data_IF_850932743588
#
_entry.id   IF_850932743588
#
_cell.length_a   1.000
_cell.length_b   1.000
_cell.length_c   1.000
_cell.angle_alpha   90.00
_cell.angle_beta   90.00
_cell.angle_gamma   90.00
#
_symmetry.space_group_name_H-M   'P 1'
#
loop_
_entity.id
_entity.type
_entity.pdbx_description
1 polymer ?
#
# COMPACT_ATOMS: atom_id res chain seq x y z
N UNK A 1 1.23 55.98 -43.93
CA UNK A 1 0.28 56.25 -42.82
C UNK A 1 0.55 54.98 -42.40
N UNK A 2 1.66 54.21 -41.81
CA UNK A 2 1.86 52.89 -41.26
C UNK A 2 3.02 52.81 -40.41
N UNK A 3 3.21 53.55 -39.07
CA UNK A 3 3.61 53.83 -38.10
C UNK A 3 2.92 53.76 -36.73
N UNK A 4 1.82 53.36 -36.70
CA UNK A 4 1.17 52.95 -35.41
C UNK A 4 0.32 51.75 -35.42
N UNK A 5 0.27 51.13 -36.10
CA UNK A 5 0.07 49.54 -36.28
C UNK A 5 0.88 48.68 -35.74
N UNK A 6 2.35 48.78 -35.05
CA UNK A 6 3.26 48.03 -34.68
C UNK A 6 3.48 48.47 -32.68
N UNK A 7 3.06 49.11 -32.69
CA UNK A 7 3.39 49.52 -31.01
C UNK A 7 2.01 48.58 -30.31
N UNK A 8 1.18 48.19 -30.81
CA UNK A 8 -0.04 47.69 -29.62
C UNK A 8 -0.06 46.30 -29.48
N UNK A 9 0.75 45.52 -30.50
CA UNK A 9 0.70 44.11 -30.26
C UNK A 9 2.20 43.67 -29.02
N UNK A 10 2.83 44.70 -28.43
CA UNK A 10 4.19 44.49 -27.61
C UNK A 10 3.51 44.46 -26.65
N UNK A 11 2.61 45.69 -25.92
CA UNK A 11 1.70 45.32 -24.48
C UNK A 11 0.79 44.19 -24.38
N UNK A 12 0.28 44.09 -25.32
CA UNK A 12 0.14 42.23 -25.01
C UNK A 12 0.34 41.44 -24.80
N UNK A 13 1.66 41.16 -25.31
CA UNK A 13 2.34 40.15 -25.06
C UNK A 13 2.83 40.18 -23.35
N UNK A 14 3.72 41.35 -23.37
CA UNK A 14 4.57 41.49 -21.90
C UNK A 14 3.42 41.15 -20.87
N UNK A 15 1.94 41.83 -21.15
CA UNK A 15 0.74 41.27 -19.98
C UNK A 15 0.39 39.87 -19.86
N UNK A 16 0.65 38.74 -20.92
CA UNK A 16 0.39 37.43 -20.77
C UNK A 16 1.47 36.70 -20.36
N UNK A 17 3.14 36.87 -20.26
CA UNK A 17 4.15 36.62 -19.90
C UNK A 17 4.53 37.00 -18.06
N UNK A 18 3.83 38.18 -17.58
CA UNK A 18 3.41 38.78 -16.32
C UNK A 18 2.11 37.73 -15.60
N UNK A 19 1.62 37.49 -16.52
CA UNK A 19 0.47 36.88 -15.13
C UNK A 19 1.00 35.12 -15.53
N UNK A 20 1.79 34.41 -15.94
CA UNK A 20 2.67 33.06 -15.91
C UNK A 20 3.41 33.00 -14.80
N UNK A 21 4.27 34.60 -14.45
CA UNK A 21 4.89 34.59 -13.98
C UNK A 21 4.54 34.96 -11.71
N UNK A 22 3.03 35.30 -11.83
CA UNK A 22 2.16 35.43 -10.63
C UNK A 22 2.50 33.73 -9.74
N UNK A 23 3.23 33.42 -8.90
CA UNK A 23 2.92 32.42 -8.04
C UNK A 23 1.81 32.77 -7.49
N UNK A 24 0.53 31.72 -7.67
CA UNK A 24 -0.52 30.99 -7.20
C UNK A 24 -0.23 31.08 -5.55
N UNK A 25 -1.16 32.28 -5.18
CA UNK A 25 -1.05 32.45 -3.60
C UNK A 25 -1.30 31.04 -2.72
N UNK A 26 -1.85 30.04 -3.81
CA UNK A 26 -3.04 29.04 -2.99
C UNK A 26 -1.72 27.56 -2.70
N UNK A 27 -0.24 28.18 -2.60
CA UNK A 27 0.34 26.83 -2.88
C UNK A 27 1.11 27.07 -0.81
N UNK A 28 0.65 27.64 -0.75
CA UNK A 28 1.43 28.37 0.99
C UNK A 28 0.04 27.08 1.95
N UNK A 29 -0.94 27.44 1.82
CA UNK A 29 -2.25 26.56 2.40
C UNK A 29 -2.08 25.17 2.23
N UNK A 30 -1.42 24.60 1.01
CA UNK A 30 -1.50 23.35 0.70
C UNK A 30 -0.71 22.28 1.63
N UNK A 31 0.25 23.05 1.88
CA UNK A 31 1.36 22.58 2.95
C UNK A 31 1.26 21.75 4.01
N UNK A 32 0.63 22.67 5.04
CA UNK A 32 0.08 22.56 6.36
C UNK A 32 -1.56 21.52 6.35
N UNK A 33 -1.91 22.46 5.31
CA UNK A 33 -3.19 20.97 5.14
C UNK A 33 -3.18 19.45 4.64
N UNK A 34 -2.30 19.17 3.88
CA UNK A 34 -1.67 18.03 3.54
C UNK A 34 -1.38 17.01 4.82
N UNK A 35 -0.34 17.81 6.23
CA UNK A 35 0.04 17.36 6.99
C UNK A 35 -1.52 17.05 7.86
N UNK A 36 -2.11 17.56 8.12
CA UNK A 36 -3.38 17.83 8.60
C UNK A 36 -4.45 16.82 7.73
N UNK A 37 -4.46 16.15 6.80
CA UNK A 37 -4.81 15.51 6.06
C UNK A 37 -4.23 14.03 6.33
N UNK A 38 -3.35 14.27 6.42
CA UNK A 38 -2.18 12.75 7.10
C UNK A 38 -2.49 12.64 8.36
N UNK A 39 -2.14 13.22 8.94
CA UNK A 39 -3.08 13.28 10.56
C UNK A 39 -4.34 12.60 11.00
N UNK A 40 -5.21 12.80 9.94
CA UNK A 40 -6.41 12.62 9.88
C UNK A 40 -7.06 11.51 9.65
N UNK A 41 -5.95 10.70 8.22
CA UNK A 41 -5.70 9.64 7.42
C UNK A 41 -5.11 8.53 8.97
N UNK A 42 -4.05 9.20 9.53
CA UNK A 42 -3.75 8.33 10.84
C UNK A 42 -4.75 7.60 11.96
N UNK A 43 -5.37 8.76 12.30
CA UNK A 43 -6.37 8.45 13.31
C UNK A 43 -7.30 7.61 12.82
N UNK A 44 -7.81 7.97 11.29
CA UNK A 44 -8.60 6.66 10.66
C UNK A 44 -7.96 5.24 11.08
N UNK A 45 -7.19 5.38 10.63
CA UNK A 45 -6.41 3.71 10.91
C UNK A 45 -6.24 3.34 12.01
N UNK A 46 -5.87 4.28 13.38
CA UNK A 46 -5.93 3.69 14.67
C UNK A 46 -7.83 3.70 15.38
N UNK A 47 -8.18 4.17 14.67
CA UNK A 47 -9.67 3.79 14.90
C UNK A 47 -10.38 2.55 14.44
N UNK A 48 -10.05 2.08 13.45
CA UNK A 48 -10.08 0.91 12.25
C UNK A 48 -9.28 -0.47 13.71
N UNK A 49 -8.31 -0.10 13.40
CA UNK A 49 -7.38 -0.98 14.93
C UNK A 49 -8.33 -1.37 16.14
N UNK A 50 -8.66 -0.06 16.50
CA UNK A 50 -9.51 -0.45 17.95
C UNK A 50 -10.59 -0.49 17.76
N UNK A 51 -11.22 -0.23 16.57
CA UNK A 51 -12.20 -1.35 16.10
C UNK A 51 -12.77 -2.43 16.31
N UNK A 52 -11.23 -3.35 15.71
CA UNK A 52 -11.13 -4.49 15.27
C UNK A 52 -10.85 -4.93 16.66
N UNK A 53 -9.95 -3.92 17.15
CA UNK A 53 -9.65 -5.07 19.04
C UNK A 53 -11.40 -5.30 20.00
N UNK A 54 -11.99 -4.08 19.58
CA UNK A 54 -13.68 -4.18 19.69
C UNK A 54 -14.27 -5.53 19.53
N UNK A 55 -14.39 -5.69 18.22
CA UNK A 55 -14.47 -7.01 17.55
C UNK A 55 -14.18 -8.13 18.30
N UNK A 56 -12.51 -8.00 18.06
CA UNK A 56 -11.97 -9.34 18.45
C UNK A 56 -12.39 -9.80 19.74
N UNK A 57 -12.84 -8.70 20.89
CA UNK A 57 -13.26 -8.93 22.56
C UNK A 57 -14.65 -9.64 22.48
N UNK A 58 -15.64 -8.67 21.19
CA UNK A 58 -16.69 -9.71 21.41
C UNK A 58 -16.75 -10.98 20.52
N UNK A 59 -16.05 -11.72 19.86
CA UNK A 59 -15.70 -13.14 19.28
C UNK A 59 -15.00 -14.15 20.12
N UNK A 60 -15.93 -15.42 20.42
CA UNK A 60 -15.21 -16.28 21.12
C UNK A 60 -13.93 -16.68 20.98
N UNK A 61 -13.33 -16.21 19.88
CA UNK A 61 -12.26 -16.70 19.43
C UNK A 61 -10.65 -15.94 19.91
N UNK A 62 -9.48 -16.26 20.10
CA UNK A 62 -8.61 -15.91 21.01
C UNK A 62 -7.72 -14.94 19.31
N UNK A 63 -8.21 -14.46 18.43
CA UNK A 63 -7.72 -13.75 17.37
C UNK A 63 -7.19 -11.98 17.95
N UNK A 64 -5.80 -12.07 17.58
CA UNK A 64 -5.07 -10.95 17.79
C UNK A 64 -6.16 -9.77 16.93
N UNK A 65 -6.12 -8.55 17.98
CA UNK A 65 -6.95 -7.39 17.38
C UNK A 65 -6.27 -6.97 16.19
N UNK A 66 -5.47 -6.98 15.87
CA UNK A 66 -4.50 -6.99 14.39
C UNK A 66 -5.19 -7.25 13.54
N UNK A 67 -5.12 -8.74 13.80
CA UNK A 67 -5.54 -9.79 12.12
C UNK A 67 -7.15 -9.15 11.53
N UNK A 68 -8.00 -8.47 13.15
CA UNK A 68 -9.33 -8.61 12.81
C UNK A 68 -9.23 -7.06 12.44
N UNK A 69 -8.36 -6.28 12.91
CA UNK A 69 -8.66 -4.67 12.05
C UNK A 69 -8.03 -4.58 10.55
N UNK A 70 -7.30 -4.99 9.97
CA UNK A 70 -6.62 -5.73 8.56
C UNK A 70 -7.82 -6.26 7.99
N UNK A 71 -8.63 -7.50 8.39
CA UNK A 71 -9.72 -7.87 7.85
C UNK A 71 -10.82 -6.76 7.91
N UNK A 72 -11.11 -5.95 8.63
CA UNK A 72 -11.63 -4.95 8.93
C UNK A 72 -11.60 -3.77 7.79
N UNK A 73 -10.34 -3.68 7.35
CA UNK A 73 -9.90 -2.57 6.77
C UNK A 73 -10.38 -3.14 5.28
N UNK A 74 -10.10 -4.22 4.88
CA UNK A 74 -9.91 -4.74 3.80
C UNK A 74 -11.58 -4.77 3.34
N UNK A 75 -12.58 -5.12 4.25
CA UNK A 75 -13.80 -5.38 3.99
C UNK A 75 -14.17 -3.82 3.68
N UNK A 76 -13.37 -2.93 4.46
CA UNK A 76 -14.19 -1.34 4.07
C UNK A 76 -13.37 -0.56 2.79
N UNK A 77 -12.69 -1.24 1.96
CA UNK A 77 -12.02 -1.13 1.12
C UNK A 77 -12.79 -1.94 0.10
N UNK A 78 -13.02 -3.22 -0.02
CA UNK A 78 -13.88 -4.12 -0.95
C UNK A 78 -15.62 -3.19 -0.85
N UNK A 79 -15.88 -3.10 0.22
CA UNK A 79 -17.47 -2.73 -0.03
C UNK A 79 -17.19 -1.18 -0.78
N UNK A 80 -15.83 -0.52 -1.36
CA UNK A 80 -15.85 1.03 -1.59
C UNK A 80 -15.93 1.84 -0.77
N UNK A 81 -16.74 1.72 0.16
CA UNK A 81 -16.90 2.93 1.49
C UNK A 81 -15.78 3.97 1.78
N UNK A 82 -14.51 3.25 1.72
CA UNK A 82 -13.18 3.39 2.09
C UNK A 82 -12.63 3.43 1.08
N UNK A 83 -12.14 4.98 0.24
CA UNK A 83 -11.56 4.87 -0.71
C UNK A 83 -9.78 4.93 -0.13
N UNK A 84 -9.42 4.05 -1.27
CA UNK A 84 -7.60 4.10 -0.92
C UNK A 84 -7.02 5.38 -0.42
N UNK A 85 -7.64 6.32 -1.10
CA UNK A 85 -7.06 7.84 -1.49
C UNK A 85 -6.85 8.48 0.44
N UNK A 86 -8.18 7.88 1.25
CA UNK A 86 -8.07 8.39 2.16
C UNK A 86 -7.55 7.78 3.52
N UNK A 87 -6.30 6.42 3.01
CA UNK A 87 -5.51 6.08 3.99
C UNK A 87 -3.91 5.64 3.59
N UNK A 88 -4.08 5.58 2.29
CA UNK A 88 -3.02 5.52 1.26
C UNK A 88 -1.33 6.75 2.25
N UNK A 89 -2.19 7.99 2.05
CA UNK A 89 -0.63 8.60 2.15
C UNK A 89 -0.14 8.27 3.99
N UNK A 90 -0.90 8.35 4.79
CA UNK A 90 -0.88 7.74 6.11
C UNK A 90 0.01 6.71 6.32
N UNK A 91 -0.63 5.38 5.36
CA UNK A 91 0.29 4.56 5.06
C UNK A 91 1.79 4.19 4.47
N UNK A 92 1.73 5.10 3.20
CA UNK A 92 3.33 5.45 2.68
C UNK A 92 3.85 6.24 3.93
N UNK A 93 3.47 6.92 5.02
CA UNK A 93 3.96 7.93 5.58
C UNK A 93 4.71 6.57 6.87
N UNK A 94 3.93 6.26 7.10
CA UNK A 94 4.43 4.67 8.18
C UNK A 94 4.96 3.97 7.65
N UNK A 95 5.00 3.63 6.40
CA UNK A 95 6.04 2.48 5.80
C UNK A 95 7.52 3.53 5.84
N UNK A 96 7.61 4.25 4.99
CA UNK A 96 8.82 5.03 4.55
C UNK A 96 9.31 5.08 6.20
N UNK A 97 8.67 5.36 7.35
CA UNK A 97 9.26 5.52 8.63
C UNK A 97 9.12 4.59 9.54
N UNK A 98 9.09 3.25 9.01
CA UNK A 98 8.78 1.86 9.75
C UNK A 98 10.28 1.64 10.85
N UNK A 99 11.28 2.28 10.63
CA UNK A 99 12.63 1.85 11.24
C UNK A 99 12.33 2.53 12.51
N UNK A 100 11.58 3.85 12.49
CA UNK A 100 11.75 4.18 13.99
C UNK A 100 10.46 3.94 14.73
N UNK A 101 9.57 2.94 14.13
CA UNK A 101 8.72 1.99 15.04
C UNK A 101 9.47 0.60 15.55
N UNK A 102 10.18 -0.01 14.57
CA UNK A 102 11.35 -1.24 15.48
C UNK A 102 12.39 -1.15 16.90
N UNK A 103 12.38 0.60 17.24
CA UNK A 103 13.30 0.67 18.12
C UNK A 103 12.56 0.21 19.29
N UNK A 104 11.11 1.10 19.63
CA UNK A 104 10.78 0.69 20.70
C UNK A 104 9.86 -0.72 20.71
N UNK A 105 9.84 -1.66 20.02
CA UNK A 105 9.57 -3.43 19.98
C UNK A 105 10.81 -3.58 20.07
N UNK A 106 12.24 -3.41 19.47
CA UNK A 106 13.19 -3.70 19.95
C UNK A 106 14.21 -3.80 21.43
N UNK A 107 13.55 -2.56 22.19
CA UNK A 107 13.77 -2.16 23.28
C UNK A 107 12.82 -3.07 24.00
N UNK A 108 11.86 -3.33 24.00
CA UNK A 108 10.86 -3.75 24.88
C UNK A 108 12.00 -5.53 24.82
N UNK A 109 11.86 -6.14 24.04
CA UNK A 109 12.73 -7.39 23.58
C UNK A 109 13.88 -7.83 24.38
N UNK A 110 14.81 -6.50 24.67
CA UNK A 110 15.48 -6.62 25.25
C UNK A 110 15.40 -7.01 26.84
N UNK A 111 14.02 -6.33 27.55
CA UNK A 111 13.71 -6.25 28.87
C UNK A 111 13.53 -8.42 28.99
N UNK A 112 13.40 -9.10 27.66
CA UNK A 112 13.26 -10.73 27.65
C UNK A 112 14.64 -11.04 27.30
N UNK A 113 15.36 -10.61 27.23
CA UNK A 113 16.46 -10.79 26.20
C UNK A 113 17.56 -12.35 26.82
N UNK A 114 17.49 -12.00 28.35
CA UNK A 114 18.01 -13.28 29.60
C UNK A 114 17.47 -14.23 29.31
N UNK A 115 16.27 -14.70 28.73
CA UNK A 115 15.20 -15.99 28.65
C UNK A 115 15.61 -16.22 27.22
N UNK A 116 16.39 -15.44 26.00
CA UNK A 116 16.01 -15.85 24.91
C UNK A 116 17.83 -16.39 24.65
N UNK A 117 18.85 -15.73 25.92
CA UNK A 117 20.42 -16.01 25.64
C UNK A 117 20.27 -17.77 25.99
N UNK A 118 19.45 -18.06 27.15
CA UNK A 118 19.56 -19.21 27.65
C UNK A 118 19.31 -20.89 26.74
N UNK A 119 18.60 -19.97 25.32
CA UNK A 119 17.69 -21.08 24.29
C UNK A 119 17.83 -20.85 23.28
N UNK A 120 19.23 -19.81 22.91
CA UNK A 120 19.36 -19.08 21.77
C UNK A 120 19.56 -19.84 20.86
N UNK A 121 20.24 -20.80 21.09
CA UNK A 121 20.55 -22.38 20.02
C UNK A 121 19.31 -23.06 19.24
N UNK A 122 18.31 -23.31 19.72
CA UNK A 122 16.90 -23.80 19.69
C UNK A 122 16.26 -22.78 18.83
N UNK A 123 16.24 -21.23 19.39
CA UNK A 123 15.60 -20.10 18.52
C UNK A 123 16.35 -20.35 17.38
N UNK A 124 17.71 -20.33 16.83
CA UNK A 124 18.44 -19.91 15.40
C UNK A 124 18.72 -21.48 15.10
N UNK A 125 18.01 -22.92 15.62
CA UNK A 125 17.33 -24.40 14.66
C UNK A 125 16.16 -24.04 14.55
N UNK A 126 15.30 -23.23 15.08
CA UNK A 126 14.00 -23.09 14.93
C UNK A 126 13.69 -22.24 13.68
N UNK A 127 14.36 -20.69 13.73
CA UNK A 127 14.52 -19.84 12.19
C UNK A 127 15.09 -20.67 11.00
N UNK A 128 16.19 -21.22 11.03
CA UNK A 128 16.91 -22.18 10.19
C UNK A 128 15.78 -22.87 9.29
N UNK A 129 15.16 -24.06 10.31
CA UNK A 129 14.86 -24.32 9.80
C UNK A 129 13.21 -24.43 9.30
N UNK A 130 12.51 -23.68 9.83
CA UNK A 130 11.27 -22.31 9.36
C UNK A 130 11.07 -22.45 8.09
N UNK A 131 12.55 -21.46 8.11
CA UNK A 131 13.30 -20.78 6.67
C UNK A 131 13.00 -21.80 5.63
N UNK A 132 13.86 -22.28 5.69
CA UNK A 132 14.27 -23.84 4.68
C UNK A 132 12.36 -24.55 4.34
N UNK A 133 11.47 -24.42 5.42
CA UNK A 133 10.31 -25.42 5.16
C UNK A 133 9.39 -24.20 4.54
N UNK A 134 9.22 -22.99 4.65
CA UNK A 134 8.37 -21.64 4.26
C UNK A 134 9.14 -21.58 2.78
N UNK A 135 10.32 -21.65 2.30
CA UNK A 135 11.01 -21.75 1.25
C UNK A 135 10.68 -22.69 0.09
N UNK A 136 10.74 -23.82 1.22
CA UNK A 136 9.96 -25.42 -0.12
C UNK A 136 8.18 -24.80 0.01
N UNK A 137 7.96 -24.84 0.96
CA UNK A 137 6.45 -24.24 0.28
C UNK A 137 5.95 -23.52 -0.23
N UNK A 138 7.01 -22.01 -0.11
CA UNK A 138 6.76 -21.39 -1.27
C UNK A 138 6.92 -21.64 -3.03
N UNK A 139 8.21 -22.41 -2.78
CA UNK A 139 8.59 -22.91 -4.32
C UNK A 139 7.62 -23.85 -4.58
N UNK A 140 7.34 -24.55 -4.05
CA UNK A 140 6.09 -25.78 -3.95
C UNK A 140 5.08 -25.24 -4.80
N UNK A 141 4.42 -24.17 -3.69
CA UNK A 141 3.42 -23.29 -4.62
C UNK A 141 3.44 -23.05 -5.63
N UNK A 142 4.20 -21.89 -6.15
CA UNK A 142 4.76 -21.72 -7.07
C UNK A 142 4.91 -22.19 -8.38
N UNK A 143 5.26 -23.34 -8.21
CA UNK A 143 5.64 -23.84 -9.45
C UNK A 143 4.68 -24.95 -9.54
N UNK A 144 3.33 -25.19 -8.51
CA UNK A 144 2.12 -25.47 -8.83
C UNK A 144 1.04 -24.77 -9.49
N UNK A 145 1.35 -23.73 -9.20
CA UNK A 145 0.62 -22.61 -9.78
C UNK A 145 0.84 -21.91 -11.28
N UNK A 146 1.95 -22.15 -11.40
CA UNK A 146 2.83 -22.20 -12.70
C UNK A 146 2.78 -23.18 -13.87
N UNK A 147 2.69 -24.40 -13.14
CA UNK A 147 2.11 -25.60 -13.68
C UNK A 147 0.22 -25.51 -13.97
N UNK A 148 -0.59 -24.81 -13.13
CA UNK A 148 -2.19 -24.38 -13.05
C UNK A 148 -2.19 -23.88 -14.59
N UNK A 149 -1.04 -22.68 -14.24
CA UNK A 149 -1.40 -21.29 -15.51
C UNK A 149 -0.92 -21.78 -16.52
N UNK A 150 0.37 -22.27 -16.70
CA UNK A 150 0.34 -23.41 -18.61
C UNK A 150 -0.46 -24.37 -18.88
N UNK A 151 -1.12 -25.05 -18.07
CA UNK A 151 -2.33 -25.79 -18.22
C UNK A 151 -3.63 -25.10 -18.99
N UNK A 152 -3.90 -23.89 -18.05
CA UNK A 152 -4.73 -23.30 -18.52
C UNK A 152 -4.66 -22.45 -20.23
N UNK A 153 -3.63 -21.76 -20.08
CA UNK A 153 -2.99 -21.23 -21.29
C UNK A 153 -2.91 -21.89 -22.32
N UNK A 154 -2.35 -23.29 -21.95
CA UNK A 154 -2.93 -24.54 -23.83
C UNK A 154 -3.77 -24.99 -23.99
N UNK A 155 -5.40 -24.62 -23.21
CA UNK A 155 -6.59 -25.04 -23.63
C UNK A 155 -7.37 -23.50 -24.12
N UNK A 156 -7.01 -22.58 -23.75
CA UNK A 156 -6.99 -21.18 -24.55
C UNK A 156 -6.72 -20.94 -26.18
N UNK A 157 -5.54 -21.85 -26.15
CA UNK A 157 -4.80 -21.74 -27.22
C UNK A 157 -5.82 -22.75 -28.44
N UNK A 158 -5.61 -24.27 -27.63
CA UNK A 158 -6.53 -25.19 -28.45
C UNK A 158 -8.38 -24.70 -28.53
N UNK A 159 -8.76 -24.27 -27.79
CA UNK A 159 -9.75 -23.67 -28.36
C UNK A 159 -9.83 -22.15 -29.67
N UNK A 160 -8.96 -21.51 -29.97
CA UNK A 160 -9.07 -20.64 -30.75
C UNK A 160 -8.25 -21.19 -31.94
N UNK A 161 -7.82 -22.28 -31.69
CA UNK A 161 -7.28 -23.06 -32.60
C UNK A 161 -8.41 -23.63 -33.41
N UNK A 162 -9.09 -24.35 -32.63
CA UNK A 162 -10.66 -25.15 -33.41
C UNK A 162 -11.45 -24.11 -33.71
N UNK A 163 -11.93 -23.22 -32.81
CA UNK A 163 -12.94 -22.21 -33.55
C UNK A 163 -12.14 -21.59 -35.16
N UNK A 164 -10.89 -21.44 -35.23
CA UNK A 164 -10.55 -21.27 -36.62
C UNK A 164 -10.80 -21.61 -37.75
N UNK A 165 -10.43 -23.22 -37.02
CA UNK A 165 -10.81 -23.87 -38.47
C UNK A 165 -12.49 -24.37 -38.97
N UNK A 166 -13.27 -24.46 -37.94
CA UNK A 166 -14.95 -23.92 -38.14
C UNK A 166 -14.98 -23.12 -39.09
N UNK A 167 -14.55 -22.08 -39.67
CA UNK A 167 -14.84 -20.49 -40.22
C UNK A 167 -14.54 -21.24 -41.92
N UNK A 168 -13.18 -22.14 -42.17
CA UNK A 168 -12.59 -22.51 -43.22
C UNK A 168 -12.98 -23.20 -43.91
N UNK A 169 -14.18 -24.38 -43.34
CA UNK A 169 -14.86 -25.04 -43.79
C UNK A 169 -15.89 -25.27 -44.27
#
# INVERSE_FOLDING_TARGET
MTQQSHAERDKTMIGKAAARFLPSRTDARKKTRRGALIALQLVLLVGIYEAGCLVAKALPIDLPGNIVGMALLLTLLATRVLKHKHVGAACDYLIDNMSIFFIPAGVGIMGCFSMLEDQALKFAFVCVATTIIVFLATSYTVIAVQRLMERRARRTARTLDGAGLEIEA
#
